data_IF_346968768797
#
_entry.id   IF_346968768797
#
_cell.length_a   1.000
_cell.length_b   1.000
_cell.length_c   1.000
_cell.angle_alpha   90.00
_cell.angle_beta   90.00
_cell.angle_gamma   90.00
#
_symmetry.space_group_name_H-M   'P 1'
#
loop_
_entity.id
_entity.type
_entity.pdbx_description
1 polymer ?
#
# COMPACT_ATOMS: atom_id res chain seq x y z
N UNK A 1 -52.21 27.97 11.52
CA UNK A 1 -52.12 27.54 13.18
C UNK A 1 -51.30 26.03 12.89
N UNK A 2 -51.60 25.24 12.09
CA UNK A 2 -50.94 24.19 11.96
C UNK A 2 -49.67 23.61 11.91
N UNK A 3 -48.79 24.14 11.05
CA UNK A 3 -46.95 24.17 10.91
C UNK A 3 -46.68 24.76 12.24
N UNK A 4 -47.51 25.31 12.93
CA UNK A 4 -46.73 25.97 14.19
C UNK A 4 -46.58 24.62 15.38
N UNK A 5 -47.55 24.19 15.08
CA UNK A 5 -47.92 22.53 15.94
C UNK A 5 -47.08 21.72 15.62
N UNK A 6 -46.76 21.37 13.99
CA UNK A 6 -46.31 20.15 13.63
C UNK A 6 -44.90 20.53 14.10
N UNK A 7 -44.05 21.67 14.02
CA UNK A 7 -43.18 21.82 14.16
C UNK A 7 -42.57 21.64 15.41
N UNK A 8 -43.16 22.17 16.46
CA UNK A 8 -43.34 21.94 18.26
C UNK A 8 -43.23 20.22 18.55
N UNK A 9 -43.94 19.63 18.03
CA UNK A 9 -44.04 18.00 18.26
C UNK A 9 -42.62 17.82 17.80
N UNK A 10 -42.08 17.77 16.45
CA UNK A 10 -41.05 17.56 16.06
C UNK A 10 -39.69 17.74 17.01
N UNK A 11 -39.75 19.05 17.19
CA UNK A 11 -38.94 19.63 18.53
C UNK A 11 -38.87 18.71 19.78
N UNK A 12 -40.11 18.27 20.36
CA UNK A 12 -40.50 17.31 21.27
C UNK A 12 -40.36 16.16 20.74
N UNK A 13 -40.08 15.21 20.22
CA UNK A 13 -39.48 14.18 19.91
C UNK A 13 -38.20 13.93 19.60
N UNK A 14 -37.51 15.02 19.06
CA UNK A 14 -35.76 15.03 19.01
C UNK A 14 -35.69 15.35 20.44
N UNK A 15 -35.95 16.11 21.49
CA UNK A 15 -35.67 16.29 22.83
C UNK A 15 -36.13 15.09 23.70
N UNK A 16 -36.79 14.30 23.10
CA UNK A 16 -37.06 13.18 23.73
C UNK A 16 -36.21 11.93 23.35
N UNK A 17 -35.76 11.79 22.33
CA UNK A 17 -34.78 11.18 21.74
C UNK A 17 -33.12 11.18 22.05
N UNK A 18 -32.77 12.69 22.58
CA UNK A 18 -31.83 13.02 22.54
C UNK A 18 -31.31 13.01 24.65
N UNK A 19 -32.38 13.12 24.92
CA UNK A 19 -32.33 13.39 26.83
C UNK A 19 -31.81 11.78 27.27
N UNK A 20 -32.10 10.27 27.14
CA UNK A 20 -31.79 9.55 27.29
C UNK A 20 -29.91 9.09 26.99
N UNK A 21 -29.36 9.52 26.08
CA UNK A 21 -28.32 10.11 25.82
C UNK A 21 -27.58 10.56 26.25
N UNK A 22 -27.88 12.09 26.32
CA UNK A 22 -27.40 13.38 27.13
C UNK A 22 -27.42 12.32 28.58
N UNK A 23 -28.58 11.82 29.54
CA UNK A 23 -28.07 11.08 30.50
C UNK A 23 -27.17 9.98 30.55
N UNK A 24 -26.93 8.93 29.42
CA UNK A 24 -26.24 8.11 29.68
C UNK A 24 -24.09 8.60 29.74
N UNK A 25 -24.29 10.06 28.61
CA UNK A 25 -22.64 10.28 28.88
C UNK A 25 -22.81 11.57 30.52
N UNK A 26 -23.57 11.99 30.95
CA UNK A 26 -23.38 12.27 32.01
C UNK A 26 -23.27 11.22 33.15
N UNK A 27 -23.98 10.08 33.32
CA UNK A 27 -23.55 8.91 33.97
C UNK A 27 -22.25 7.99 34.03
N UNK A 28 -21.66 8.12 32.23
CA UNK A 28 -20.18 7.81 32.24
C UNK A 28 -19.24 8.66 33.07
N UNK A 29 -19.84 9.91 32.81
CA UNK A 29 -18.69 11.06 33.14
C UNK A 29 -18.63 11.10 34.59
N UNK A 30 -19.46 10.31 35.57
CA UNK A 30 -19.68 10.45 37.36
C UNK A 30 -19.07 9.06 37.33
N UNK A 31 -18.62 7.86 36.79
CA UNK A 31 -18.16 6.98 36.82
C UNK A 31 -16.64 7.30 37.36
N UNK A 32 -16.06 6.44 38.68
CA UNK A 32 -15.09 6.76 39.02
C UNK A 32 -13.99 6.21 37.89
N UNK A 33 -13.01 6.37 37.96
CA UNK A 33 -11.85 6.25 36.36
C UNK A 33 -11.14 5.02 37.12
N UNK A 34 -11.10 3.79 36.36
CA UNK A 34 -10.01 2.80 37.36
C UNK A 34 -8.63 3.16 37.23
N UNK A 35 -8.13 2.48 38.62
CA UNK A 35 -6.44 2.97 38.74
C UNK A 35 -5.81 2.91 37.54
N UNK A 36 -4.33 3.22 37.12
CA UNK A 36 -3.45 3.14 36.11
C UNK A 36 -3.32 1.97 36.81
N UNK A 37 -2.68 0.79 36.02
CA UNK A 37 -2.01 -0.74 36.32
C UNK A 37 -0.61 -0.52 36.64
N UNK A 38 -0.11 -0.66 37.98
CA UNK A 38 1.19 -0.33 37.85
C UNK A 38 2.46 -1.42 37.20
N UNK A 39 3.41 -1.34 36.63
CA UNK A 39 4.15 -2.14 35.91
C UNK A 39 4.53 -2.79 36.94
N UNK A 40 4.77 -4.43 36.82
CA UNK A 40 5.26 -5.22 37.43
C UNK A 40 6.89 -4.89 37.25
N UNK A 41 7.55 -5.68 38.64
CA UNK A 41 8.57 -5.83 39.37
C UNK A 41 9.29 -7.10 38.26
N UNK A 42 10.36 -6.49 37.52
CA UNK A 42 10.88 -7.67 37.08
C UNK A 42 12.23 -7.88 38.00
N UNK A 43 11.85 -9.45 38.52
CA UNK A 43 13.29 -10.16 39.12
C UNK A 43 14.66 -10.09 38.31
N UNK A 44 15.93 -9.82 39.04
CA UNK A 44 16.77 -10.02 38.41
C UNK A 44 17.32 -11.70 37.75
N UNK A 45 17.96 -12.05 36.82
CA UNK A 45 18.11 -12.82 36.44
C UNK A 45 19.68 -13.06 36.69
N UNK A 46 19.62 -14.48 37.33
CA UNK A 46 21.31 -15.19 37.72
C UNK A 46 22.42 -15.28 36.66
N UNK A 47 23.86 -14.98 36.88
CA UNK A 47 24.73 -15.46 36.29
C UNK A 47 24.97 -16.92 35.59
N UNK A 48 25.12 -16.59 34.69
CA UNK A 48 25.39 -18.13 34.08
C UNK A 48 26.54 -18.56 34.37
N UNK A 49 26.99 -20.02 34.46
CA UNK A 49 28.35 -20.73 34.87
C UNK A 49 29.17 -20.92 33.99
N UNK A 50 30.46 -20.33 34.27
CA UNK A 50 31.85 -20.93 33.66
C UNK A 50 31.80 -22.65 33.22
N UNK A 51 32.46 -22.70 32.27
CA UNK A 51 32.65 -24.06 31.17
C UNK A 51 34.17 -24.12 31.16
N UNK A 52 34.58 -24.96 32.04
CA UNK A 52 36.14 -25.48 31.56
C UNK A 52 35.90 -26.12 30.13
N UNK A 53 37.86 -25.77 29.81
CA UNK A 53 37.91 -26.23 28.16
C UNK A 53 38.83 -27.73 28.93
N UNK A 54 39.07 -28.58 27.60
CA UNK A 54 40.42 -29.42 27.98
C UNK A 54 40.94 -29.49 26.55
N UNK A 55 41.85 -28.76 27.16
CA UNK A 55 43.77 -29.24 25.96
C UNK A 55 43.49 -30.38 25.05
N UNK A 56 43.95 -30.17 24.10
CA UNK A 56 44.33 -31.54 23.31
C UNK A 56 45.28 -31.27 21.86
N UNK A 57 46.39 -31.93 21.88
CA UNK A 57 47.69 -31.46 21.69
C UNK A 57 47.82 -30.84 19.96
N UNK A 58 48.81 -30.02 19.80
CA UNK A 58 48.88 -29.58 18.18
C UNK A 58 50.16 -30.37 17.29
N UNK A 59 49.40 -30.42 16.15
CA UNK A 59 50.21 -30.97 15.09
C UNK A 59 50.89 -29.85 13.69
N UNK A 60 51.43 -29.62 13.89
CA UNK A 60 52.07 -28.09 12.94
C UNK A 60 52.07 -28.80 11.47
N UNK A 61 51.35 -27.89 10.69
CA UNK A 61 51.71 -28.17 9.11
C UNK A 61 51.71 -26.28 8.52
N UNK A 62 52.50 -26.19 8.32
CA UNK A 62 52.93 -24.66 8.13
C UNK A 62 52.82 -24.30 6.33
N UNK A 63 51.62 -23.25 6.07
CA UNK A 63 51.53 -22.98 4.96
C UNK A 63 50.99 -21.44 5.39
N UNK A 64 51.95 -20.09 4.91
CA UNK A 64 52.12 -19.00 4.51
C UNK A 64 50.67 -18.06 4.52
N UNK A 65 50.52 -17.01 5.66
CA UNK A 65 49.68 -16.17 5.70
C UNK A 65 49.33 -15.24 3.97
N UNK A 66 48.31 -14.40 3.67
CA UNK A 66 49.11 -12.41 3.56
C UNK A 66 47.27 -12.52 4.07
N UNK A 67 48.08 -11.49 5.52
CA UNK A 67 47.06 -10.10 5.69
C UNK A 67 45.60 -9.82 5.36
N UNK A 68 44.99 -10.30 6.27
CA UNK A 68 43.53 -9.87 6.56
C UNK A 68 43.10 -8.67 7.26
N UNK A 69 43.84 -7.75 7.01
CA UNK A 69 43.36 -6.39 7.84
C UNK A 69 41.88 -6.23 9.08
N UNK A 70 41.92 -6.37 10.27
CA UNK A 70 40.52 -6.24 10.58
C UNK A 70 39.58 -5.31 10.11
N UNK A 71 38.50 -5.30 10.05
CA UNK A 71 37.57 -4.43 9.56
C UNK A 71 36.26 -5.11 10.29
N UNK A 72 35.77 -5.55 11.13
CA UNK A 72 34.57 -5.72 11.77
C UNK A 72 34.04 -4.41 12.65
N UNK A 73 33.57 -3.48 11.48
CA UNK A 73 32.64 -2.73 11.45
C UNK A 73 31.24 -3.38 11.35
N UNK A 74 30.58 -3.35 12.38
CA UNK A 74 29.17 -3.95 12.83
C UNK A 74 28.24 -3.43 11.41
N UNK A 75 28.54 -4.63 10.69
CA UNK A 75 27.43 -4.86 9.74
C UNK A 75 25.82 -5.25 9.63
N UNK A 76 25.35 -3.99 10.54
CA UNK A 76 24.22 -3.48 10.98
C UNK A 76 24.08 -2.30 10.43
N UNK A 77 24.22 -2.31 9.00
CA UNK A 77 24.19 -1.46 7.95
C UNK A 77 22.80 -0.38 7.90
N UNK A 78 23.41 0.66 8.00
CA UNK A 78 21.98 1.86 7.73
C UNK A 78 20.90 1.77 6.96
N UNK A 79 20.00 1.62 7.28
CA UNK A 79 18.45 1.01 6.21
C UNK A 79 18.42 2.44 5.73
N UNK A 80 17.61 2.58 5.12
CA UNK A 80 17.25 3.67 4.49
C UNK A 80 16.27 4.43 5.51
N UNK A 81 15.81 5.87 5.46
CA UNK A 81 15.33 6.57 6.62
C UNK A 81 13.92 6.16 6.65
N UNK A 82 13.12 5.67 5.53
CA UNK A 82 11.65 5.17 5.63
C UNK A 82 11.54 3.82 6.01
N UNK A 83 12.71 3.20 6.69
CA UNK A 83 12.47 1.64 6.91
C UNK A 83 12.52 1.93 8.57
N UNK A 84 12.35 0.34 8.86
CA UNK A 84 11.75 0.86 9.94
C UNK A 84 13.38 0.64 11.04
N UNK A 85 13.71 1.64 12.05
CA UNK A 85 14.91 1.56 12.71
C UNK A 85 15.83 2.08 11.36
N UNK A 86 15.53 2.88 10.16
CA UNK A 86 16.76 2.83 9.03
C UNK A 86 16.57 4.62 9.78
N UNK A 87 18.37 5.30 9.64
CA UNK A 87 18.30 6.30 9.53
C UNK A 87 18.94 6.94 8.21
N UNK A 88 19.35 5.84 7.20
CA UNK A 88 20.31 6.46 6.50
C UNK A 88 19.42 7.87 5.94
N UNK A 89 20.12 8.97 5.50
CA UNK A 89 19.63 9.74 4.66
C UNK A 89 20.11 9.65 3.43
N UNK A 90 19.54 10.47 2.42
CA UNK A 90 20.35 10.65 1.07
C UNK A 90 21.17 11.55 1.19
N UNK A 91 22.59 11.17 0.89
CA UNK A 91 24.14 11.98 0.93
C UNK A 91 24.28 13.37 0.34
N UNK A 92 23.85 13.50 -1.11
CA UNK A 92 24.05 14.67 -2.01
C UNK A 92 22.82 14.97 -2.76
N UNK A 93 22.95 15.85 -3.25
CA UNK A 93 21.31 16.18 -4.49
C UNK A 93 21.89 15.57 -5.72
N UNK A 94 21.39 14.63 -6.32
CA UNK A 94 21.36 14.19 -7.55
C UNK A 94 20.80 14.84 -8.64
N UNK A 95 21.22 15.83 -9.95
CA UNK A 95 20.18 16.32 -10.44
C UNK A 95 19.29 15.54 -11.39
N UNK A 96 20.02 14.44 -11.75
CA UNK A 96 19.81 13.21 -12.50
C UNK A 96 19.12 12.09 -12.12
N UNK A 97 18.70 11.98 -11.06
CA UNK A 97 17.92 10.63 -10.00
C UNK A 97 16.94 10.49 -10.95
N UNK A 98 15.95 9.44 -10.88
CA UNK A 98 15.15 8.47 -11.92
C UNK A 98 14.16 8.67 -10.79
N UNK A 99 13.05 9.92 -10.99
CA UNK A 99 11.67 10.10 -10.35
C UNK A 99 10.90 10.58 -10.94
N UNK A 100 10.96 10.81 -12.35
CA UNK A 100 9.91 10.80 -13.21
C UNK A 100 9.68 10.29 -14.15
N UNK A 101 8.49 9.52 -14.54
CA UNK A 101 8.03 8.09 -15.38
C UNK A 101 8.93 7.85 -16.86
N UNK A 102 9.29 9.00 -17.29
CA UNK A 102 10.35 9.16 -17.91
C UNK A 102 12.04 8.84 -17.96
N UNK A 103 12.11 8.85 -16.40
CA UNK A 103 13.73 8.49 -16.11
C UNK A 103 13.77 6.53 -16.14
N UNK A 104 12.20 6.46 -15.21
CA UNK A 104 12.46 4.78 -15.01
C UNK A 104 11.36 4.42 -16.05
N UNK A 105 10.79 3.99 -16.85
CA UNK A 105 9.52 3.53 -17.53
C UNK A 105 9.08 1.96 -16.94
N UNK A 106 7.99 2.02 -16.01
CA UNK A 106 7.41 0.47 -16.00
C UNK A 106 8.29 0.41 -14.19
N UNK A 107 8.77 1.47 -13.81
CA UNK A 107 9.08 1.28 -12.53
C UNK A 107 8.40 2.34 -11.31
N UNK A 108 7.71 2.29 -10.06
CA UNK A 108 7.01 3.35 -9.29
C UNK A 108 8.16 3.77 -9.08
N UNK A 109 9.51 4.27 -8.79
CA UNK A 109 10.46 5.43 -8.11
C UNK A 109 9.96 5.85 -6.85
N UNK A 110 9.22 4.75 -6.17
CA UNK A 110 9.01 5.45 -4.96
C UNK A 110 10.20 5.60 -3.86
N UNK A 111 11.17 4.82 -4.27
CA UNK A 111 12.76 4.88 -3.25
C UNK A 111 13.50 5.79 -3.75
N UNK A 112 13.04 6.35 -5.17
CA UNK A 112 14.38 7.41 -5.40
C UNK A 112 13.46 8.17 -5.46
N UNK A 113 12.60 8.63 -5.31
CA UNK A 113 11.37 9.90 -5.04
C UNK A 113 12.09 9.96 -3.38
N UNK A 114 11.57 8.93 -2.61
CA UNK A 114 11.94 8.91 -1.15
C UNK A 114 13.78 9.65 -1.07
N UNK A 115 14.69 8.93 -1.58
CA UNK A 115 15.90 9.56 -1.55
C UNK A 115 15.99 10.13 -2.46
N UNK A 116 15.20 11.02 -3.04
CA UNK A 116 15.90 12.76 -3.51
C UNK A 116 15.95 14.02 -2.37
N UNK A 117 17.05 14.24 -2.00
CA UNK A 117 17.09 15.75 -1.56
C UNK A 117 17.50 16.42 -2.33
N UNK A 118 17.54 18.34 -1.97
CA UNK A 118 17.89 19.60 -2.37
C UNK A 118 19.56 19.64 -2.08
N UNK A 119 20.15 20.78 -3.08
CA UNK A 119 21.53 21.06 -2.58
C UNK A 119 21.49 21.93 -1.37
N UNK A 120 22.00 21.43 -0.41
CA UNK A 120 22.48 21.83 1.10
C UNK A 120 22.82 23.59 0.90
N UNK A 121 23.54 23.80 0.26
CA UNK A 121 24.00 25.15 0.05
C UNK A 121 23.45 26.46 -0.76
N UNK A 122 22.11 25.82 -0.64
CA UNK A 122 21.03 27.05 -1.58
C UNK A 122 20.08 27.29 -0.73
N UNK A 123 19.53 28.65 -1.23
CA UNK A 123 18.63 29.23 -0.43
C UNK A 123 16.95 28.33 -1.01
N UNK A 124 16.57 27.50 -1.02
CA UNK A 124 15.55 26.98 -1.58
C UNK A 124 14.07 27.50 -0.62
N UNK A 125 12.85 28.48 -1.74
CA UNK A 125 12.22 28.89 -1.40
C UNK A 125 10.92 27.72 -0.75
N UNK A 126 9.83 28.19 0.28
CA UNK A 126 8.85 27.26 0.40
C UNK A 126 7.73 27.31 -0.97
N UNK A 127 7.75 26.49 -1.14
CA UNK A 127 6.51 25.73 -2.13
C UNK A 127 5.19 25.48 -1.84
N UNK A 128 4.16 25.93 -2.34
CA UNK A 128 2.63 25.97 -1.51
C UNK A 128 2.00 25.04 -2.49
N UNK A 129 1.66 23.64 -2.00
CA UNK A 129 0.46 22.86 -2.01
C UNK A 129 -0.65 23.14 -1.58
N UNK A 130 -2.07 23.32 -2.81
CA UNK A 130 -3.14 23.40 -2.66
C UNK A 130 -3.97 21.67 -2.95
N UNK A 131 -4.41 21.56 -1.75
CA UNK A 131 -5.50 20.53 -1.63
C UNK A 131 -7.01 20.78 -1.73
N UNK A 132 -7.28 20.56 -2.99
CA UNK A 132 -8.70 21.07 -3.84
C UNK A 132 -9.94 20.77 -2.42
N UNK A 133 -9.84 19.78 -2.56
CA UNK A 133 -10.90 18.74 -2.00
C UNK A 133 -10.65 18.78 -0.22
N UNK A 134 -9.93 19.61 0.21
CA UNK A 134 -9.46 20.15 1.38
C UNK A 134 -8.56 18.89 2.31
N UNK A 135 -8.08 19.37 3.58
CA UNK A 135 -7.23 18.59 4.50
C UNK A 135 -8.00 17.16 5.01
N UNK A 136 -9.43 17.12 5.21
CA UNK A 136 -10.12 15.50 5.48
C UNK A 136 -10.19 14.79 4.58
N UNK A 137 -9.74 15.03 3.87
CA UNK A 137 -10.03 13.83 2.41
C UNK A 137 -8.95 13.29 2.13
N UNK A 138 -7.74 14.16 2.64
CA UNK A 138 -6.24 13.11 2.87
C UNK A 138 -5.71 13.25 4.34
N UNK A 139 -6.60 13.36 5.15
CA UNK A 139 -5.86 12.95 6.65
C UNK A 139 -4.66 13.92 6.93
N UNK A 140 -4.34 15.07 6.37
CA UNK A 140 -3.10 15.84 6.77
C UNK A 140 -3.61 16.93 7.50
N UNK A 141 -2.30 17.75 8.12
CA UNK A 141 -2.60 19.26 8.88
C UNK A 141 -2.32 19.63 7.95
N UNK A 142 -3.11 21.51 8.37
CA UNK A 142 -1.92 22.57 6.99
C UNK A 142 -0.88 22.98 7.15
N UNK A 143 0.01 23.82 6.92
CA UNK A 143 1.18 24.29 7.08
C UNK A 143 2.55 23.68 6.97
N UNK A 144 3.36 23.67 7.48
CA UNK A 144 4.47 22.51 7.29
C UNK A 144 4.37 21.70 8.15
N UNK A 145 3.59 20.83 8.96
CA UNK A 145 3.52 19.91 9.66
C UNK A 145 3.78 18.41 9.42
N UNK A 146 3.32 17.93 8.23
CA UNK A 146 3.06 16.58 7.32
C UNK A 146 4.91 17.00 6.98
N UNK A 147 5.50 17.68 6.54
CA UNK A 147 7.27 17.43 6.22
C UNK A 147 8.04 17.56 7.39
N UNK A 148 7.54 18.36 8.27
CA UNK A 148 9.03 18.26 9.53
C UNK A 148 8.72 17.43 10.05
N UNK A 149 7.01 16.64 10.66
CA UNK A 149 6.57 15.65 11.69
C UNK A 149 7.59 14.36 10.80
N UNK A 150 7.07 14.10 9.55
CA UNK A 150 7.73 12.86 8.94
C UNK A 150 9.36 13.39 8.80
N UNK A 151 10.29 14.38 9.04
CA UNK A 151 11.37 14.85 8.60
C UNK A 151 11.89 14.60 6.79
N UNK A 152 10.99 14.89 6.46
CA UNK A 152 10.68 14.63 4.81
C UNK A 152 12.80 14.95 4.64
N UNK A 153 13.68 14.36 3.72
CA UNK A 153 14.69 15.14 3.03
C UNK A 153 14.27 16.01 2.23
N UNK A 154 13.21 16.50 1.58
CA UNK A 154 12.90 17.81 1.33
C UNK A 154 11.39 18.37 2.00
N UNK A 155 11.53 19.01 2.58
CA UNK A 155 10.67 19.63 3.69
C UNK A 155 10.26 21.02 3.50
N UNK A 156 10.38 21.63 1.96
CA UNK A 156 10.17 22.79 1.75
C UNK A 156 9.51 22.99 0.89
N UNK A 157 8.19 22.80 1.45
CA UNK A 157 6.98 22.90 0.93
C UNK A 157 5.61 23.22 2.54
N UNK A 158 4.79 23.73 1.97
CA UNK A 158 3.51 23.97 3.34
C UNK A 158 2.17 23.57 2.39
N UNK A 159 1.21 22.96 3.32
CA UNK A 159 -0.23 22.68 2.42
C UNK A 159 -0.97 23.97 3.19
N UNK A 160 -2.19 24.12 2.43
CA UNK A 160 -2.92 24.82 2.17
C UNK A 160 -4.56 24.04 1.65
N UNK A 161 -5.65 24.50 2.19
CA UNK A 161 -6.89 23.96 1.53
C UNK A 161 -7.47 25.06 1.61
N UNK A 162 -7.28 26.31 1.48
CA UNK A 162 -7.58 28.01 1.55
C UNK A 162 -7.65 28.27 -0.05
N UNK A 163 -9.45 28.23 -0.52
CA UNK A 163 -9.33 28.24 -2.09
C UNK A 163 -8.42 29.32 -2.75
N UNK A 164 -8.32 30.74 -1.96
CA UNK A 164 -7.96 31.88 -2.18
C UNK A 164 -6.46 31.49 -2.93
N UNK A 165 -5.15 30.78 -2.04
CA UNK A 165 -4.35 30.39 -2.64
C UNK A 165 -4.15 29.13 -4.19
N UNK A 166 -5.88 28.92 -4.85
CA UNK A 166 -5.75 28.84 -5.57
C UNK A 166 -4.75 29.53 -6.86
N UNK A 167 -4.61 31.02 -7.15
CA UNK A 167 -4.03 31.81 -8.06
C UNK A 167 -2.57 31.50 -8.03
N UNK A 168 -2.31 30.88 -6.99
CA UNK A 168 -0.78 31.65 -6.13
C UNK A 168 -0.01 30.24 -5.69
N UNK A 169 -0.70 29.30 -5.47
CA UNK A 169 -0.12 28.04 -5.12
C UNK A 169 1.11 27.07 -6.46
N UNK A 170 2.20 26.66 -5.78
CA UNK A 170 2.86 25.57 -6.83
C UNK A 170 2.20 24.57 -7.14
N UNK A 171 1.67 23.88 -6.69
CA UNK A 171 1.09 23.13 -7.18
C UNK A 171 -0.95 23.01 -6.13
N UNK A 172 -1.08 22.25 -6.98
CA UNK A 172 -3.00 21.71 -7.35
C UNK A 172 -3.10 20.01 -6.82
N UNK A 173 -3.38 19.69 -5.89
CA UNK A 173 -4.04 18.38 -6.18
C UNK A 173 -5.37 17.91 -5.91
N UNK A 174 -5.86 17.48 -7.21
CA UNK A 174 -7.68 16.92 -7.23
C UNK A 174 -7.48 15.39 -6.48
N UNK A 175 -8.30 15.31 -5.62
CA UNK A 175 -9.40 13.75 -5.44
C UNK A 175 -10.00 13.20 -6.02
N UNK A 176 -9.72 12.52 -6.37
CA UNK A 176 -11.64 12.01 -7.37
C UNK A 176 -12.21 12.46 -8.53
N UNK A 177 -12.07 14.17 -8.58
CA UNK A 177 -12.92 14.55 -8.98
C UNK A 177 -12.14 16.03 -8.73
N UNK A 178 -12.03 16.82 -10.56
CA UNK A 178 -11.91 18.53 -10.51
C UNK A 178 -12.86 19.16 -10.39
N UNK A 179 -12.75 20.19 -9.74
CA UNK A 179 -13.42 21.41 -9.63
C UNK A 179 -13.02 22.33 -9.90
N UNK A 180 -13.13 23.20 -10.91
CA UNK A 180 -12.32 24.29 -11.64
C UNK A 180 -12.40 25.14 -10.49
N UNK A 181 -11.32 26.08 -10.22
CA UNK A 181 -11.61 27.60 -9.52
C UNK A 181 -11.31 28.53 -10.28
N UNK A 182 -11.94 29.63 -9.96
CA UNK A 182 -12.67 30.72 -10.96
C UNK A 182 -11.21 31.65 -10.96
N UNK A 183 -9.74 31.22 -11.10
CA UNK A 183 -8.93 32.23 -10.91
C UNK A 183 -8.03 31.77 -12.62
N UNK A 184 -7.36 32.97 -12.91
CA UNK A 184 -6.14 32.63 -13.99
C UNK A 184 -5.57 31.68 -13.30
N UNK A 185 -5.42 30.44 -13.94
CA UNK A 185 -3.76 29.74 -13.87
C UNK A 185 -2.84 30.58 -14.09
N UNK A 186 -1.57 30.12 -13.03
CA UNK A 186 -0.28 30.29 -14.12
C UNK A 186 0.97 29.43 -14.55
N UNK A 187 0.96 29.43 -15.88
CA UNK A 187 1.82 28.09 -16.74
C UNK A 187 2.68 27.63 -15.66
N UNK A 188 3.36 27.79 -14.63
CA UNK A 188 4.14 27.03 -13.85
C UNK A 188 3.85 26.24 -12.64
N UNK A 189 1.98 26.20 -12.52
CA UNK A 189 1.45 25.85 -11.69
C UNK A 189 0.68 24.46 -11.98
N UNK A 190 1.06 22.87 -11.11
CA UNK A 190 1.70 22.42 -11.39
C UNK A 190 0.30 21.25 -10.66
N UNK A 191 -0.55 21.10 -11.89
CA UNK A 191 -1.95 20.44 -11.41
C UNK A 191 -1.99 18.93 -11.39
N UNK A 192 -2.23 18.21 -10.65
CA UNK A 192 -2.20 16.74 -10.03
C UNK A 192 -3.10 16.25 -9.85
N UNK A 193 -4.00 15.03 -10.92
CA UNK A 193 -5.58 14.36 -10.60
C UNK A 193 -4.96 12.79 -10.14
N UNK A 194 -5.48 12.31 -8.56
CA UNK A 194 -5.46 11.63 -8.03
C UNK A 194 -6.78 10.69 -7.73
N UNK A 195 -6.40 9.34 -7.84
CA UNK A 195 -7.11 8.25 -7.93
C UNK A 195 -6.74 7.42 -7.61
N UNK A 196 -6.92 6.53 -6.41
CA UNK A 196 -6.91 4.97 -5.46
C UNK A 196 -7.83 4.12 -6.44
N UNK A 197 -8.80 4.19 -6.75
CA UNK A 197 -10.28 3.28 -7.15
C UNK A 197 -9.85 3.35 -8.97
N UNK A 198 -10.01 2.00 -9.05
CA UNK A 198 -9.29 1.27 -10.64
C UNK A 198 -10.59 2.46 -11.69
N UNK A 199 -10.35 2.44 -12.86
CA UNK A 199 -11.03 3.33 -13.94
C UNK A 199 -12.39 2.89 -14.23
N UNK A 200 -13.01 1.73 -13.34
CA UNK A 200 -14.18 1.20 -13.78
C UNK A 200 -14.90 1.93 -12.24
N UNK A 201 -14.16 2.32 -11.77
CA UNK A 201 -15.30 2.69 -10.14
C UNK A 201 -14.60 4.26 -9.73
N UNK A 202 -13.26 4.89 -10.75
CA UNK A 202 -14.02 6.70 -10.79
C UNK A 202 -14.58 6.93 -11.76
N UNK A 203 -15.12 8.43 -11.60
CA UNK A 203 -15.92 9.01 -12.20
C UNK A 203 -15.40 9.91 -13.96
N UNK A 204 -16.31 9.97 -14.72
CA UNK A 204 -15.49 10.50 -15.97
C UNK A 204 -15.31 12.37 -15.71
N UNK A 205 -14.48 12.40 -16.38
CA UNK A 205 -14.09 13.80 -16.28
C UNK A 205 -14.88 14.67 -17.05
N UNK A 206 -15.33 16.15 -16.89
CA UNK A 206 -15.87 17.12 -17.76
C UNK A 206 -15.14 16.89 -18.65
N UNK A 207 -15.63 17.09 -20.19
CA UNK A 207 -14.53 17.45 -21.25
C UNK A 207 -13.38 18.72 -20.81
N UNK A 208 -14.39 19.82 -20.73
CA UNK A 208 -13.49 20.95 -20.07
C UNK A 208 -12.20 20.82 -19.20
N UNK A 209 -11.91 19.13 -18.82
CA UNK A 209 -10.75 18.78 -17.78
C UNK A 209 -10.46 18.07 -17.99
N UNK A 210 -10.07 17.32 -19.62
CA UNK A 210 -9.62 16.21 -19.82
C UNK A 210 -7.79 16.42 -20.26
N UNK A 211 -7.72 17.75 -20.36
CA UNK A 211 -6.53 18.33 -21.10
C UNK A 211 -5.46 19.41 -19.82
N UNK A 212 -6.44 19.52 -18.81
CA UNK A 212 -5.78 20.23 -17.91
C UNK A 212 -4.47 19.90 -17.09
N UNK A 213 -4.48 18.67 -16.44
CA UNK A 213 -3.25 18.00 -15.60
C UNK A 213 -2.06 17.80 -16.35
N UNK A 214 -1.37 18.27 -15.22
CA UNK A 214 0.21 18.33 -15.34
C UNK A 214 1.12 16.36 -15.30
N UNK A 215 0.18 16.20 -13.87
CA UNK A 215 0.32 15.03 -13.59
C UNK A 215 -0.67 14.09 -13.25
N UNK A 216 -0.25 12.87 -12.85
CA UNK A 216 -0.93 11.93 -12.39
C UNK A 216 -0.57 11.30 -11.15
N UNK A 217 -1.31 10.83 -10.25
CA UNK A 217 -1.05 10.17 -9.09
C UNK A 217 -2.15 9.30 -8.78
N UNK A 218 -1.82 7.98 -9.01
CA UNK A 218 -2.33 6.73 -8.97
C UNK A 218 -1.60 5.05 -8.67
N UNK A 219 -2.09 4.07 -8.80
CA UNK A 219 -1.87 3.31 -8.18
C UNK A 219 -0.68 2.49 -9.45
N UNK A 220 -1.35 2.96 -10.83
CA UNK A 220 -0.44 2.81 -11.64
C UNK A 220 1.03 3.33 -11.93
N UNK A 221 2.09 2.62 -12.41
CA UNK A 221 3.35 3.04 -12.25
C UNK A 221 3.55 3.62 -13.33
N UNK A 222 2.97 4.23 -13.95
CA UNK A 222 3.28 5.22 -14.98
C UNK A 222 2.61 6.39 -14.47
N UNK A 223 2.25 6.88 -13.32
CA UNK A 223 1.78 7.95 -13.02
C UNK A 223 2.90 8.56 -12.15
N UNK A 224 3.43 10.03 -12.77
CA UNK A 224 4.41 10.90 -12.03
C UNK A 224 4.59 10.66 -10.58
N UNK A 225 3.57 10.33 -9.97
CA UNK A 225 3.68 9.87 -8.20
C UNK A 225 2.63 8.77 -8.14
N UNK A 226 3.00 7.80 -7.95
CA UNK A 226 2.98 6.23 -7.81
C UNK A 226 1.96 6.45 -6.23
N UNK A 227 0.78 6.18 -6.11
CA UNK A 227 0.25 6.03 -4.90
C UNK A 227 -0.48 4.60 -4.89
N UNK A 228 0.73 3.47 -4.66
CA UNK A 228 0.24 2.35 -4.24
C UNK A 228 -0.41 2.06 -2.76
N UNK A 229 -1.39 0.77 -2.84
CA UNK A 229 -1.66 0.68 -1.41
C UNK A 229 -0.36 0.23 -0.16
N UNK A 230 0.39 -0.36 -0.80
CA UNK A 230 1.38 -1.12 -0.27
C UNK A 230 2.39 -1.20 -1.02
N UNK A 231 3.79 -1.01 0.04
CA UNK A 231 5.15 -1.11 -1.14
C UNK A 231 6.08 -2.07 -0.15
N UNK A 232 6.35 -3.12 -0.54
CA UNK A 232 7.38 -4.00 -0.03
C UNK A 232 8.50 -3.89 -0.34
N UNK A 233 9.75 -3.43 0.27
CA UNK A 233 10.75 -3.50 -0.12
C UNK A 233 11.74 -4.46 0.63
N UNK A 234 12.75 -5.15 0.03
CA UNK A 234 13.61 -5.98 0.29
C UNK A 234 15.24 -4.89 1.20
N UNK A 235 15.45 -5.76 2.54
CA UNK A 235 16.69 -5.03 3.55
C UNK A 235 17.87 -5.24 2.29
N UNK A 236 18.26 -6.25 1.38
CA UNK A 236 19.09 -6.56 0.65
C UNK A 236 18.26 -7.34 -0.66
N UNK A 237 18.48 -6.61 -1.60
CA UNK A 237 17.99 -6.53 -3.45
C UNK A 237 18.39 -8.30 -3.62
N UNK A 238 18.86 -8.64 -3.35
CA UNK A 238 19.89 -9.69 -3.02
C UNK A 238 19.71 -10.68 -2.36
N UNK A 239 19.25 -10.73 -1.29
CA UNK A 239 18.69 -11.98 -0.09
C UNK A 239 16.83 -11.50 -0.26
N UNK A 240 16.34 -12.32 -1.38
CA UNK A 240 15.08 -11.95 -1.42
C UNK A 240 14.33 -13.88 -0.76
N UNK A 241 14.97 -14.29 -0.36
CA UNK A 241 14.64 -15.65 0.69
C UNK A 241 15.34 -16.38 1.74
N UNK A 242 14.89 -16.52 2.75
CA UNK A 242 15.48 -17.29 3.71
C UNK A 242 14.71 -18.75 4.23
N UNK A 243 15.87 -19.08 4.95
CA UNK A 243 14.89 -20.04 6.00
C UNK A 243 14.73 -20.07 6.92
N UNK A 244 13.24 -20.65 7.18
CA UNK A 244 12.57 -20.28 8.72
C UNK A 244 12.33 -21.34 9.11
N UNK A 245 12.05 -21.33 10.30
CA UNK A 245 11.80 -22.41 11.56
C UNK A 245 10.25 -22.78 11.89
N UNK A 246 10.04 -21.78 11.40
CA UNK A 246 8.19 -21.58 11.07
C UNK A 246 7.61 -22.58 10.43
N UNK A 247 6.81 -23.77 10.72
CA UNK A 247 5.89 -24.40 9.78
C UNK A 247 4.30 -23.29 9.73
N UNK A 248 4.39 -22.19 8.72
CA UNK A 248 3.04 -21.92 8.71
C UNK A 248 2.14 -22.27 8.04
N UNK A 249 2.07 -23.71 8.01
CA UNK A 249 0.87 -24.86 7.34
C UNK A 249 0.52 -25.06 9.19
N UNK A 250 1.20 -25.34 9.85
CA UNK A 250 1.06 -26.29 11.24
C UNK A 250 -0.80 -25.77 11.90
N UNK A 251 -1.23 -26.41 11.89
CA UNK A 251 -2.69 -25.87 13.07
C UNK A 251 -3.88 -26.04 11.82
N UNK A 252 -3.26 -25.35 10.79
CA UNK A 252 -4.38 -25.16 10.23
C UNK A 252 -5.40 -26.02 9.36
N UNK A 253 -6.82 -25.99 9.30
CA UNK A 253 -7.83 -27.51 9.02
C UNK A 253 -8.13 -26.60 7.72
N UNK A 254 -8.38 -25.07 7.62
CA UNK A 254 -9.59 -24.61 6.28
C UNK A 254 -8.71 -24.68 5.38
N UNK A 255 -8.96 -24.89 4.08
CA UNK A 255 -8.78 -24.30 2.89
C UNK A 255 -8.30 -23.27 2.30
N UNK A 256 -10.02 -22.43 2.02
CA UNK A 256 -9.93 -21.11 1.21
C UNK A 256 -10.72 -20.45 1.75
N UNK A 257 -10.77 -19.08 2.16
CA UNK A 257 -11.08 -17.93 2.46
C UNK A 257 -11.23 -16.85 1.84
N UNK A 258 -12.05 -16.38 1.60
CA UNK A 258 -12.50 -15.17 0.98
C UNK A 258 -13.76 -13.87 1.40
N UNK A 259 -13.50 -13.03 1.44
CA UNK A 259 -14.21 -11.78 2.09
C UNK A 259 -14.42 -10.72 0.97
N UNK A 260 -15.44 -10.42 0.76
CA UNK A 260 -15.92 -10.00 -0.44
C UNK A 260 -17.74 -9.29 -0.59
N UNK A 261 -17.70 -8.22 -0.63
CA UNK A 261 -19.23 -7.73 -0.50
C UNK A 261 -19.59 -6.93 -1.67
N UNK A 262 -18.69 -7.24 -2.75
CA UNK A 262 -19.07 -6.45 -4.09
C UNK A 262 -19.56 -7.62 -5.39
N UNK A 263 -20.82 -7.77 -5.16
CA UNK A 263 -21.15 -9.99 -6.28
C UNK A 263 -21.26 -9.39 -7.64
N UNK A 264 -21.18 -8.37 -7.87
CA UNK A 264 -21.29 -7.66 -8.99
C UNK A 264 -20.13 -6.87 -10.28
N UNK A 265 -18.67 -7.52 -9.31
CA UNK A 265 -17.67 -7.28 -9.99
C UNK A 265 -17.39 -7.49 -11.72
N UNK A 266 -17.24 -6.96 -12.40
CA UNK A 266 -16.54 -7.14 -13.82
C UNK A 266 -16.06 -8.05 -14.47
N UNK A 267 -14.86 -8.43 -13.72
CA UNK A 267 -14.25 -9.90 -13.85
C UNK A 267 -14.41 -10.75 -13.64
N UNK A 268 -15.41 -11.29 -13.50
CA UNK A 268 -16.41 -12.72 -12.95
C UNK A 268 -15.85 -13.75 -11.89
N UNK A 269 -14.70 -12.73 -11.03
CA UNK A 269 -14.27 -13.35 -10.00
C UNK A 269 -14.76 -14.23 -8.47
N UNK A 270 -16.88 -13.38 -8.58
CA UNK A 270 -17.35 -14.62 -8.21
C UNK A 270 -17.96 -16.01 -8.61
N UNK A 271 -18.03 -15.83 -9.95
CA UNK A 271 -17.96 -17.05 -10.53
C UNK A 271 -16.91 -17.97 -10.65
N UNK A 272 -15.78 -17.40 -10.90
CA UNK A 272 -14.96 -18.70 -10.56
C UNK A 272 -14.23 -19.07 -9.35
N UNK A 273 -14.51 -17.87 -8.13
CA UNK A 273 -14.53 -18.87 -6.75
C UNK A 273 -15.67 -19.80 -6.79
N UNK A 274 -17.18 -18.88 -7.12
CA UNK A 274 -17.96 -20.19 -7.12
C UNK A 274 -17.89 -21.59 -7.78
N UNK A 275 -16.91 -21.58 -9.17
CA UNK A 275 -15.94 -23.10 -9.91
C UNK A 275 -15.48 -23.35 -9.04
N UNK A 276 -14.52 -22.79 -8.23
CA UNK A 276 -13.01 -22.88 -7.19
C UNK A 276 -14.10 -23.95 -5.92
N UNK A 277 -15.14 -23.37 -5.68
CA UNK A 277 -15.67 -23.85 -4.40
C UNK A 277 -16.06 -25.75 -4.63
N UNK A 278 -16.01 -26.22 -6.02
CA UNK A 278 -16.74 -27.77 -6.31
C UNK A 278 -15.47 -28.47 -6.24
N UNK A 279 -14.34 -28.22 -6.36
CA UNK A 279 -13.22 -28.71 -5.91
C UNK A 279 -12.42 -28.82 -5.05
N UNK A 280 -12.88 -27.48 -4.08
CA UNK A 280 -12.16 -27.57 -2.73
C UNK A 280 -12.48 -26.27 -1.75
N UNK A 281 -12.32 -26.61 -0.49
CA UNK A 281 -13.41 -25.73 0.16
C UNK A 281 -13.16 -24.79 0.19
N UNK A 282 -14.35 -23.68 0.02
CA UNK A 282 -13.51 -22.37 -0.40
C UNK A 282 -15.02 -21.79 0.67
N UNK A 283 -14.50 -20.64 2.10
CA UNK A 283 -15.28 -20.44 3.17
C UNK A 283 -15.65 -19.13 2.30
N UNK A 284 -16.98 -18.39 1.83
CA UNK A 284 -16.93 -16.76 1.37
C UNK A 284 -18.07 -16.22 2.31
N UNK A 285 -17.19 -15.35 2.99
CA UNK A 285 -17.83 -14.11 3.98
C UNK A 285 -18.30 -12.82 3.11
N UNK A 286 -18.81 -12.16 4.23
CA UNK A 286 -19.82 -11.29 3.35
C UNK A 286 -21.08 -11.30 2.52
N UNK A 287 -21.67 -10.09 2.09
CA UNK A 287 -22.55 -10.58 1.14
C UNK A 287 -22.72 -11.25 0.40
N UNK A 288 -21.73 -11.71 -0.49
CA UNK A 288 -21.50 -12.12 -1.69
C UNK A 288 -21.44 -14.01 -1.27
N UNK A 289 -21.32 -14.15 0.61
CA UNK A 289 -21.52 -15.71 0.71
C UNK A 289 -22.78 -15.79 2.03
N UNK A 290 -22.09 -17.05 2.54
CA UNK A 290 -23.22 -17.97 3.73
C UNK A 290 -22.53 -17.47 5.20
N UNK A 291 -21.07 -17.13 4.83
CA UNK A 291 -20.22 -16.66 6.49
C UNK A 291 -20.33 -15.10 6.41
N UNK A 292 -20.51 -15.18 7.95
CA UNK A 292 -20.58 -13.65 8.50
C UNK A 292 -19.07 -12.98 9.01
N UNK A 293 -18.87 -11.77 8.27
CA UNK A 293 -17.55 -11.35 8.93
C UNK A 293 -17.60 -10.03 8.59
N UNK A 294 -18.30 -9.05 9.75
CA UNK A 294 -18.33 -7.27 9.34
C UNK A 294 -16.90 -6.90 9.08
N UNK A 295 -16.54 -5.45 8.24
CA UNK A 295 -15.23 -5.10 8.36
C UNK A 295 -15.06 -4.52 9.57
N UNK A 296 -16.20 -4.61 10.62
CA UNK A 296 -15.56 -3.68 12.13
C UNK A 296 -15.15 -4.82 12.95
N UNK A 297 -15.20 -5.87 12.71
CA UNK A 297 -14.73 -6.97 13.59
C UNK A 297 -13.34 -7.40 13.22
N UNK A 298 -11.97 -7.16 14.04
CA UNK A 298 -10.61 -7.52 13.95
C UNK A 298 -10.55 -8.40 13.63
N UNK A 299 -11.53 -9.70 14.51
CA UNK A 299 -11.11 -11.17 14.60
C UNK A 299 -11.09 -11.75 12.82
N UNK A 300 -11.93 -11.02 12.09
CA UNK A 300 -11.85 -11.49 10.76
C UNK A 300 -10.83 -11.65 9.86
N UNK A 301 -9.77 -11.04 10.27
CA UNK A 301 -8.71 -10.95 9.53
C UNK A 301 -7.57 -12.11 10.20
N UNK A 302 -7.59 -12.15 11.17
CA UNK A 302 -6.84 -13.12 12.32
C UNK A 302 -7.27 -14.21 12.07
N UNK A 303 -8.32 -15.02 11.58
CA UNK A 303 -8.64 -15.84 11.16
C UNK A 303 -7.70 -16.82 10.08
N UNK A 304 -7.38 -15.83 9.16
CA UNK A 304 -6.56 -15.94 8.17
C UNK A 304 -5.39 -16.24 8.56
N UNK A 305 -4.60 -15.84 9.70
CA UNK A 305 -3.48 -16.53 10.75
C UNK A 305 -3.78 -18.05 10.93
N UNK A 306 -4.83 -18.44 11.68
CA UNK A 306 -4.89 -19.62 12.56
C UNK A 306 -5.72 -20.63 11.47
N UNK A 307 -6.30 -20.04 11.08
CA UNK A 307 -7.45 -21.36 10.56
C UNK A 307 -7.35 -21.50 9.03
N UNK A 308 -7.05 -20.98 8.12
CA UNK A 308 -6.64 -20.95 6.61
C UNK A 308 -5.80 -21.51 6.06
N UNK A 309 -5.51 -21.82 5.17
CA UNK A 309 -4.17 -22.20 4.41
C UNK A 309 -3.91 -21.31 3.33
N UNK A 310 -5.36 -20.91 2.64
CA UNK A 310 -5.19 -19.86 1.55
C UNK A 310 -6.25 -18.81 1.54
N UNK A 311 -5.96 -17.38 0.79
CA UNK A 311 -6.71 -16.51 0.96
C UNK A 311 -7.32 -16.07 -0.66
N UNK A 312 -8.21 -15.79 -0.77
CA UNK A 312 -8.63 -15.16 -2.50
C UNK A 312 -8.67 -13.79 -2.25
N UNK A 313 -6.89 -13.26 -2.53
CA UNK A 313 -7.25 -11.69 -2.75
C UNK A 313 -7.45 -11.21 -4.22
N UNK A 314 -8.63 -11.54 -4.44
CA UNK A 314 -9.30 -11.28 -6.17
C UNK A 314 -9.63 -9.90 -5.81
N UNK A 315 -9.37 -9.00 -7.03
CA UNK A 315 -9.65 -7.58 -7.01
C UNK A 315 -11.07 -7.72 -7.97
N UNK A 316 -11.62 -6.33 -7.81
CA UNK A 316 -12.76 -6.31 -7.88
C UNK A 316 -13.14 -5.78 -9.74
N UNK A 317 -11.60 -5.71 -10.36
CA UNK A 317 -11.68 -4.95 -11.58
C UNK A 317 -10.28 -5.80 -12.27
N UNK A 318 -10.35 -6.42 -13.36
CA UNK A 318 -9.03 -6.81 -14.36
C UNK A 318 -8.60 -5.61 -14.47
N UNK A 319 -7.58 -4.51 -14.42
CA UNK A 319 -6.91 -3.52 -14.45
C UNK A 319 -5.56 -3.45 -14.29
N UNK A 320 -4.77 -2.92 -15.39
CA UNK A 320 -3.27 -2.55 -15.51
C UNK A 320 -2.93 -2.29 -14.06
N UNK A 321 -1.83 -3.22 -13.51
CA UNK A 321 -1.13 -2.08 -11.65
C UNK A 321 -2.44 -2.28 -11.10
N UNK A 322 -3.29 -2.81 -11.10
CA UNK A 322 -4.59 -2.83 -9.94
C UNK A 322 -3.75 -3.52 -9.03
N UNK A 323 -3.88 -3.77 -7.68
CA UNK A 323 -2.92 -4.43 -6.62
C UNK A 323 -3.45 -3.70 -5.30
N UNK A 324 -4.31 -4.07 -4.42
CA UNK A 324 -4.97 -3.03 -3.44
C UNK A 324 -4.34 -4.10 -2.28
N UNK A 325 -5.46 -3.38 -1.20
CA UNK A 325 -5.33 -3.80 -0.20
C UNK A 325 -5.52 -5.19 0.56
N UNK A 326 -6.22 -6.10 -0.30
CA UNK A 326 -6.85 -7.81 -0.29
C UNK A 326 -5.59 -8.44 -0.76
N UNK A 327 -4.39 -8.21 -1.80
CA UNK A 327 -3.23 -8.85 -1.43
C UNK A 327 -2.48 -8.10 -1.04
N UNK A 328 -1.95 -7.16 -0.30
CA UNK A 328 -0.66 -6.77 0.52
C UNK A 328 -1.20 -6.90 2.28
N UNK A 329 -2.60 -5.97 2.56
CA UNK A 329 -2.55 -6.11 3.90
C UNK A 329 -3.32 -7.53 4.11
N UNK A 330 -4.44 -7.75 3.48
CA UNK A 330 -5.53 -8.59 4.01
C UNK A 330 -4.68 -10.75 3.60
N UNK A 331 -3.94 -10.41 2.42
CA UNK A 331 -2.70 -11.75 2.64
C UNK A 331 -1.33 -11.66 2.99
N UNK A 332 -0.48 -10.58 2.41
CA UNK A 332 0.57 -10.55 3.09
C UNK A 332 1.13 -10.27 4.07
N UNK A 333 -0.17 -9.70 4.83
CA UNK A 333 0.52 -9.33 6.23
C UNK A 333 -0.20 -10.09 6.99
N UNK A 334 -0.74 -11.26 6.58
CA UNK A 334 -1.10 -12.39 7.42
C UNK A 334 -0.42 -13.85 7.08
N UNK A 335 -0.33 -15.02 8.00
CA UNK A 335 0.29 -15.74 7.94
C UNK A 335 -0.76 -16.81 6.78
N UNK A 336 -1.22 -16.66 5.87
CA UNK A 336 -1.77 -17.15 4.62
C UNK A 336 -1.08 -17.14 3.25
N UNK A 337 -1.21 -18.21 2.37
CA UNK A 337 -1.28 -18.04 1.15
C UNK A 337 -2.05 -16.97 -0.05
N UNK A 338 -1.55 -16.10 -0.35
CA UNK A 338 -3.14 -15.36 -1.09
C UNK A 338 -3.08 -16.17 -2.55
N UNK A 339 -4.22 -16.01 -3.25
CA UNK A 339 -4.39 -16.59 -4.52
C UNK A 339 -5.14 -15.52 -5.27
N UNK A 340 -4.39 -15.03 -5.90
CA UNK A 340 -4.85 -13.26 -6.39
C UNK A 340 -5.27 -13.31 -8.44
N UNK A 341 -6.02 -11.88 -8.69
CA UNK A 341 -6.77 -12.45 -9.61
C UNK A 341 -6.92 -10.95 -9.62
N UNK A 342 -6.78 -10.23 -11.13
CA UNK A 342 -6.81 -8.50 -11.03
C UNK A 342 -5.78 -7.90 -12.16
N UNK A 343 -4.64 -7.33 -11.76
CA UNK A 343 -3.84 -7.40 -12.76
C UNK A 343 -3.47 -8.41 -13.22
N UNK A 344 -2.15 -8.08 -14.32
CA UNK A 344 -1.29 -8.93 -15.31
C UNK A 344 -0.88 -9.56 -13.90
N UNK A 345 0.23 -11.10 -14.27
CA UNK A 345 0.75 -11.67 -13.70
C UNK A 345 2.45 -11.26 -13.74
N UNK A 346 2.64 -10.83 -14.53
CA UNK A 346 3.87 -9.71 -14.43
C UNK A 346 3.77 -8.25 -13.77
N UNK A 347 2.83 -7.88 -13.30
CA UNK A 347 2.53 -6.77 -12.41
C UNK A 347 2.38 -6.76 -10.51
N UNK A 348 1.58 -8.32 -10.96
CA UNK A 348 1.88 -8.58 -9.67
C UNK A 348 3.27 -9.07 -9.31
N UNK A 349 4.12 -9.61 -10.12
CA UNK A 349 5.77 -10.36 -9.74
C UNK A 349 6.36 -8.84 -9.52
N UNK A 350 6.41 -7.46 -10.14
CA UNK A 350 7.03 -6.57 -10.20
C UNK A 350 6.74 -5.86 -8.95
N UNK A 351 5.47 -6.20 -8.09
CA UNK A 351 5.12 -5.69 -6.73
C UNK A 351 5.07 -6.46 -5.42
N UNK A 352 5.44 -7.56 -5.54
CA UNK A 352 5.19 -8.59 -4.92
C UNK A 352 6.88 -9.19 -4.47
N UNK A 353 6.36 -9.81 -3.05
CA UNK A 353 8.05 -10.32 -2.60
C UNK A 353 8.17 -11.50 -3.40
N UNK A 354 9.21 -12.37 -3.74
CA UNK A 354 9.22 -13.31 -4.19
C UNK A 354 8.83 -14.40 -3.77
N UNK A 355 8.15 -15.45 -4.97
CA UNK A 355 7.11 -16.33 -4.50
C UNK A 355 6.52 -16.55 -3.21
N UNK A 356 5.90 -15.47 -3.16
CA UNK A 356 4.78 -15.13 -1.93
C UNK A 356 3.10 -15.63 -2.65
N UNK A 357 3.06 -15.68 -3.10
CA UNK A 357 1.37 -15.93 -3.92
C UNK A 357 1.43 -16.80 -5.03
N UNK A 358 0.13 -17.00 -5.72
CA UNK A 358 -0.02 -18.06 -6.40
C UNK A 358 -1.40 -17.30 -7.36
N UNK A 359 -1.12 -17.25 -9.27
CA UNK A 359 -1.72 -16.27 -9.86
C UNK A 359 -2.79 -17.28 -10.25
N UNK A 360 -4.10 -16.44 -10.44
CA UNK A 360 -5.08 -17.83 -11.16
C UNK A 360 -4.52 -18.18 -12.64
N UNK A 361 -4.24 -16.85 -13.58
CA UNK A 361 -4.11 -17.38 -14.86
C UNK A 361 -2.78 -18.05 -14.98
N UNK A 362 -1.94 -18.77 -13.73
CA UNK A 362 -1.06 -19.46 -13.73
C UNK A 362 -1.86 -20.90 -14.32
N UNK A 363 -3.46 -21.19 -14.12
CA UNK A 363 -3.41 -22.35 -14.44
C UNK A 363 -4.44 -22.01 -15.72
N UNK A 364 -5.22 -23.65 -16.01
CA UNK A 364 -5.68 -23.78 -17.19
C UNK A 364 -7.31 -23.80 -16.51
N UNK A 365 -7.18 -23.86 -15.49
CA UNK A 365 -8.84 -23.79 -14.66
C UNK A 365 -9.11 -23.57 -13.39
N UNK A 366 -10.07 -23.18 -12.66
CA UNK A 366 -10.05 -23.57 -10.75
C UNK A 366 -10.06 -25.23 -10.82
N UNK A 367 -10.45 -25.77 -11.54
CA UNK A 367 -10.07 -27.45 -11.28
C UNK A 367 -8.62 -27.58 -10.98
N UNK A 368 -7.90 -27.14 -12.13
CA UNK A 368 -6.46 -27.84 -11.93
C UNK A 368 -5.69 -26.99 -10.71
N UNK A 369 -6.06 -25.63 -10.70
CA UNK A 369 -5.94 -24.49 -9.56
C UNK A 369 -6.17 -25.57 -8.20
N UNK A 370 -7.94 -25.96 -8.04
CA UNK A 370 -7.72 -26.82 -6.84
C UNK A 370 -6.86 -27.72 -6.48
N UNK A 371 -6.21 -28.47 -7.43
CA UNK A 371 -5.26 -29.69 -7.45
C UNK A 371 -4.43 -29.37 -7.09
N UNK A 372 -3.60 -27.90 -7.44
CA UNK A 372 -2.65 -27.64 -7.08
C UNK A 372 -2.55 -26.98 -5.48
N UNK A 373 -3.32 -26.77 -5.24
CA UNK A 373 -3.76 -26.37 -3.87
C UNK A 373 -3.87 -27.57 -2.94
N UNK A 374 -4.36 -28.56 -3.29
CA UNK A 374 -5.04 -30.09 -2.69
C UNK A 374 -3.00 -30.07 -2.22
N UNK A 375 -2.49 -30.62 -3.59
CA UNK A 375 -0.56 -30.85 -3.14
C UNK A 375 -0.25 -30.13 -2.20
N UNK A 376 -0.31 -28.66 -2.47
CA UNK A 376 0.37 -27.87 -1.44
C UNK A 376 -0.32 -27.69 0.32
N UNK A 377 -2.05 -28.51 0.18
CA UNK A 377 -2.14 -28.68 1.29
C UNK A 377 -1.65 -29.99 2.21
N UNK A 378 -1.15 -30.88 1.35
CA UNK A 378 -0.55 -31.82 1.58
C UNK A 378 1.27 -32.04 1.81
N UNK A 379 1.85 -31.11 1.02
CA UNK A 379 3.04 -31.21 1.51
C UNK A 379 3.70 -29.49 2.17
N UNK A 380 3.61 -29.58 3.14
CA UNK A 380 4.15 -28.52 4.08
C UNK A 380 5.32 -28.08 3.84
N UNK A 381 6.27 -28.32 2.99
CA UNK A 381 7.54 -28.31 2.85
C UNK A 381 7.50 -27.37 1.37
N UNK A 382 6.48 -27.77 0.74
CA UNK A 382 6.00 -27.07 -0.65
C UNK A 382 5.44 -25.83 0.35
N UNK A 383 4.22 -25.79 0.71
CA UNK A 383 3.86 -24.87 1.28
C UNK A 383 4.75 -23.31 2.10
N UNK A 384 5.74 -24.16 2.53
CA UNK A 384 6.22 -23.40 3.17
C UNK A 384 7.41 -22.53 2.42
N UNK A 385 7.56 -22.98 1.06
CA UNK A 385 8.17 -22.52 0.58
C UNK A 385 7.81 -21.18 0.19
N UNK A 386 6.86 -20.73 0.15
CA UNK A 386 5.95 -19.51 -0.11
C UNK A 386 5.92 -18.82 0.80
N UNK A 387 6.85 -18.87 1.98
CA UNK A 387 6.79 -17.56 3.26
C UNK A 387 8.34 -17.37 3.44
N UNK A 388 9.30 -18.29 2.14
CA UNK A 388 10.63 -17.92 2.22
C UNK A 388 11.01 -16.43 2.29
N UNK A 389 10.08 -15.65 2.11
CA UNK A 389 10.19 -14.11 1.98
C UNK A 389 10.43 -13.61 3.45
N UNK A 390 9.28 -13.87 3.90
CA UNK A 390 9.25 -13.07 5.47
C UNK A 390 10.48 -12.85 5.76
N UNK A 391 10.44 -11.63 6.11
CA UNK A 391 12.18 -11.49 6.67
C UNK A 391 13.11 -10.88 6.10
N UNK A 392 12.85 -11.04 5.17
CA UNK A 392 13.60 -10.31 3.92
C UNK A 392 14.07 -9.31 3.30
N UNK A 393 12.59 -8.25 4.12
CA UNK A 393 12.28 -6.86 3.77
C UNK A 393 11.12 -6.53 4.65
N UNK A 394 10.55 -5.60 4.54
CA UNK A 394 8.98 -4.92 4.88
C UNK A 394 8.44 -4.02 4.17
N UNK A 395 6.83 -3.80 4.37
CA UNK A 395 6.07 -2.79 3.95
C UNK A 395 6.33 -1.84 4.17
N UNK A 396 6.96 -0.18 3.65
CA UNK A 396 7.54 0.72 3.56
C UNK A 396 5.93 2.15 3.62
N UNK A 397 5.94 2.88 4.51
CA UNK A 397 5.12 3.96 4.32
C UNK A 397 5.80 4.56 2.90
N UNK A 398 5.20 5.13 2.30
CA UNK A 398 5.73 5.80 1.02
C UNK A 398 5.55 7.03 1.41
N UNK A 399 5.73 7.62 2.24
CA UNK A 399 5.39 9.31 2.96
C UNK A 399 5.21 10.11 1.82
N UNK A 400 3.88 9.68 1.07
CA UNK A 400 3.25 10.41 -0.20
C UNK A 400 3.71 12.01 -0.09
N UNK A 401 3.32 12.76 0.67
CA UNK A 401 3.52 14.35 0.75
C UNK A 401 4.80 14.51 0.68
N UNK A 402 5.97 13.62 1.49
CA UNK A 402 7.60 14.34 1.08
C UNK A 402 7.66 14.01 -0.42
N UNK A 403 7.10 13.08 -0.85
CA UNK A 403 7.86 12.54 -2.54
C UNK A 403 6.97 13.69 -3.17
N UNK A 404 5.25 14.28 -2.73
CA UNK A 404 5.32 15.51 -3.49
C UNK A 404 5.97 16.88 -3.19
N UNK A 405 6.15 16.97 -2.39
CA UNK A 405 7.60 18.10 -2.23
C UNK A 405 8.26 17.87 -2.88
N UNK A 406 9.35 16.76 -2.58
CA UNK A 406 10.49 16.62 -3.62
C UNK A 406 9.98 16.38 -5.01
N UNK A 407 9.21 16.17 -5.47
CA UNK A 407 8.53 16.23 -6.64
C UNK A 407 8.22 17.22 -7.52
N UNK A 408 7.78 18.56 -6.71
CA UNK A 408 7.37 19.98 -6.67
C UNK A 408 8.65 20.71 -7.16
N UNK A 409 9.80 20.80 -6.31
CA UNK A 409 11.49 21.33 -6.15
C UNK A 409 11.97 20.41 -7.34
N UNK A 410 12.13 19.22 -7.87
CA UNK A 410 12.56 18.54 -8.82
C UNK A 410 12.25 18.75 -10.16
N UNK A 411 10.83 19.23 -9.98
CA UNK A 411 10.45 19.18 -11.81
C UNK A 411 10.77 20.85 -12.28
N UNK A 412 10.57 21.77 -10.86
CA UNK A 412 11.09 23.25 -11.08
C UNK A 412 12.41 23.10 -11.58
N UNK A 413 13.54 22.70 -10.48
CA UNK A 413 14.55 22.72 -11.07
C UNK A 413 15.50 21.85 -12.54
N UNK A 414 14.59 20.70 -12.89
CA UNK A 414 14.55 20.38 -14.54
C UNK A 414 14.03 21.52 -15.59
N UNK A 415 13.42 22.14 -14.99
CA UNK A 415 12.27 22.82 -15.90
C UNK A 415 11.07 21.97 -16.83
N UNK A 416 11.02 20.77 -16.28
CA UNK A 416 10.05 19.67 -16.86
C UNK A 416 8.52 20.50 -17.04
N UNK A 417 8.43 20.44 -18.33
CA UNK A 417 6.95 20.91 -18.61
C UNK A 417 5.68 19.87 -19.17
N UNK A 418 5.75 18.46 -18.35
CA UNK A 418 5.02 17.38 -18.81
C UNK A 418 3.42 17.76 -18.92
N UNK A 419 2.54 17.52 -19.94
CA UNK A 419 1.56 17.84 -19.48
C UNK A 419 0.49 16.35 -20.57
N UNK A 420 -0.75 16.23 -19.59
CA UNK A 420 -1.97 15.23 -20.15
C UNK A 420 -2.62 15.68 -21.47
N UNK A 421 -2.93 15.74 -22.66
CA UNK A 421 -3.50 15.71 -23.41
C UNK A 421 -4.97 15.42 -23.26
N UNK A 422 -4.94 14.02 -23.00
CA UNK A 422 -6.32 14.23 -22.75
C UNK A 422 -5.69 13.30 -21.75
N UNK A 423 -5.96 12.79 -20.29
CA UNK A 423 -5.66 12.58 -18.86
C UNK A 423 -6.91 11.06 -18.93
N UNK A 424 -8.26 11.39 -18.99
CA UNK A 424 -9.42 10.43 -19.15
C UNK A 424 -8.97 9.17 -20.47
N UNK A 425 -8.40 9.73 -21.41
CA UNK A 425 -7.59 8.66 -22.26
C UNK A 425 -7.10 7.98 -21.68
N UNK A 426 -5.80 8.89 -21.30
CA UNK A 426 -4.53 7.78 -20.29
C UNK A 426 -5.22 7.13 -19.10
N UNK A 427 -5.94 7.06 -18.73
CA UNK A 427 -6.59 6.70 -17.35
C UNK A 427 -7.75 5.61 -17.80
N UNK A 428 -8.00 5.69 -18.91
CA UNK A 428 -9.14 4.31 -19.24
C UNK A 428 -9.12 3.38 -20.23
N UNK A 429 -8.10 4.11 -21.63
CA UNK A 429 -8.15 3.38 -22.42
C UNK A 429 -7.22 2.48 -22.68
N UNK A 430 -7.29 0.84 -22.96
CA UNK A 430 -6.90 -0.61 -23.06
C UNK A 430 -6.24 -0.59 -21.46
N UNK A 431 -6.58 0.37 -20.52
CA UNK A 431 -6.37 0.23 -18.60
C UNK A 431 -6.71 -1.22 -18.07
N UNK A 432 -8.27 -1.63 -18.62
CA UNK A 432 -8.97 -2.26 -17.73
C UNK A 432 -9.39 -3.61 -18.96
N UNK A 433 -9.78 -4.29 -19.07
CA UNK A 433 -10.49 -5.73 -19.63
C UNK A 433 -11.92 -6.12 -18.78
N UNK A 434 -12.68 -6.69 -19.59
CA UNK A 434 -13.99 -7.61 -18.93
C UNK A 434 -13.63 -9.19 -19.19
N UNK A 435 -12.46 -9.12 -19.96
CA UNK A 435 -11.89 -10.78 -20.51
C UNK A 435 -10.75 -11.00 -19.68
N UNK A 436 -10.04 -12.20 -19.44
CA UNK A 436 -8.87 -12.48 -18.63
C UNK A 436 -7.63 -11.97 -20.09
N UNK A 437 -6.95 -11.53 -19.29
CA UNK A 437 -5.69 -10.72 -20.41
C UNK A 437 -4.77 -11.59 -20.99
N UNK A 438 -5.22 -13.25 -21.29
CA UNK A 438 -4.71 -14.32 -21.46
C UNK A 438 -5.16 -14.25 -23.47
N UNK A 439 -6.53 -14.12 -23.05
CA UNK A 439 -7.85 -13.99 -24.40
C UNK A 439 -7.12 -12.71 -25.14
N UNK A 440 -6.95 -11.66 -24.65
CA UNK A 440 -6.76 -9.71 -25.26
C UNK A 440 -5.22 -10.02 -26.36
N UNK A 441 -5.03 -10.96 -25.61
CA UNK A 441 -3.04 -11.41 -26.44
C UNK A 441 -3.38 -12.28 -27.64
N UNK A 442 -4.48 -13.11 -27.72
CA UNK A 442 -4.26 -14.06 -29.03
C UNK A 442 -5.17 -13.06 -30.13
N UNK A 443 -6.42 -11.92 -29.72
CA UNK A 443 -6.74 -11.41 -30.62
C UNK A 443 -6.13 -10.34 -31.00
N UNK A 444 -4.81 -9.74 -30.92
CA UNK A 444 -3.94 -9.10 -31.50
C UNK A 444 -2.89 -9.47 -32.59
N UNK A 445 -2.58 -11.10 -32.13
CA UNK A 445 -1.80 -11.80 -32.90
C UNK A 445 -2.11 -12.23 -34.04
N UNK A 446 -3.04 -12.39 -34.09
CA UNK A 446 -4.36 -12.85 -35.43
C UNK A 446 -4.91 -11.81 -35.81
N UNK A 447 -4.37 -10.35 -35.76
CA UNK A 447 -4.75 -9.11 -36.55
C UNK A 447 -3.78 -8.33 -37.26
N UNK A 448 -2.52 -8.78 -36.84
CA UNK A 448 -1.07 -8.59 -37.24
C UNK A 448 -0.89 -8.93 -38.88
#
# INVERSE_FOLDING_TARGET
>A
MWVRVARALRALRRAALLLPLALTALALLLLPRPPPLAPSPRSPSAPAPLREEPHVQVQQNVITEPDYVAGHEDESTHLPWFMRGGDRRPAQHEPEAKLFPEDAPGDDRVVQQLMYTLPKNEKVPIKKILLANGFGAWGVAAGRTEFVRNKCPVDRCTLSADTRDAATADAILYKDHHTPFNVKRPLTQIWILYYLECPYHTASLRPSSVDVFNWTSTYRRDSDIVAPYERWVYYDALVTEKDLDRNYAANKTKKVAWFVSNCHARNRRLQYARQLSKHIQVDIYGACGSHHCPRTDPNCLEMLDRDYKFYLAFENSNCRDYVTEKFFVNGLQHNVLPIVMGAQASEYAAVAPHNSYVHVEEFASPEELASYLKRLDEDDNLYNSYFKWKGTGEFINTYFFCRVCAMVHANERRQRSAHYGDVQAWWRDGACTRAEWRTTQRDTRDNG
#
